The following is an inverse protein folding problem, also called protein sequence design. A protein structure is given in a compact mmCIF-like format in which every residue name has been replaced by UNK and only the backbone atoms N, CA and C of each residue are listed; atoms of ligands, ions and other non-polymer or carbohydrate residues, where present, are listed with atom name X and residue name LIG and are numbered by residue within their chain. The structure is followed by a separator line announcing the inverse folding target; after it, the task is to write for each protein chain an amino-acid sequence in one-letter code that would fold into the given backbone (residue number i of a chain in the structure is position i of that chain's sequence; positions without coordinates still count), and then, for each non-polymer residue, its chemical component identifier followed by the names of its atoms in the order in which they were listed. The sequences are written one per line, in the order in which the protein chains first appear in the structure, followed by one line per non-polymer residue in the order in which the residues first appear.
data_IF_745748139374
#
_entry.id   IF_745748139374
#
_cell.length_a   1.000
_cell.length_b   1.000
_cell.length_c   1.000
_cell.angle_alpha   90.00
_cell.angle_beta   90.00
_cell.angle_gamma   90.00
#
_symmetry.space_group_name_H-M   'P 1'
#
loop_
_entity.id
_entity.type
_entity.pdbx_description
1 polymer ?
#
# COMPACT_ATOMS: atom_id res chain seq x y z
N UNK A 1 19.28 14.74 -22.71
CA UNK A 1 19.21 15.37 -21.27
C UNK A 1 17.35 14.79 -21.01
N UNK A 2 17.66 13.34 -20.65
CA UNK A 2 16.72 12.69 -20.17
C UNK A 2 15.50 13.74 -19.39
N UNK A 3 14.48 13.90 -20.12
CA UNK A 3 12.69 14.77 -19.51
C UNK A 3 12.44 13.58 -18.44
N UNK A 4 12.42 13.51 -17.26
CA UNK A 4 11.83 12.64 -16.57
C UNK A 4 10.30 12.64 -16.35
N UNK A 5 9.51 12.36 -17.35
CA UNK A 5 8.03 13.03 -16.97
C UNK A 5 7.55 12.75 -15.73
N UNK A 6 7.14 13.30 -14.53
CA UNK A 6 6.32 13.39 -13.18
C UNK A 6 5.02 12.96 -13.71
N UNK A 7 4.76 11.82 -13.40
CA UNK A 7 3.49 11.19 -13.98
C UNK A 7 2.87 12.32 -12.68
N UNK A 8 1.41 12.68 -12.94
CA UNK A 8 0.94 13.18 -11.45
C UNK A 8 0.20 12.25 -10.89
N UNK A 9 0.31 12.84 -9.82
CA UNK A 9 -0.36 12.16 -8.16
C UNK A 9 -1.41 11.16 -8.32
N UNK A 10 -1.65 10.73 -9.09
CA UNK A 10 -3.65 10.24 -9.59
C UNK A 10 -3.68 9.01 -9.71
N UNK A 11 -2.31 8.31 -10.36
CA UNK A 11 -2.44 7.16 -11.40
C UNK A 11 -1.90 6.02 -10.40
N UNK A 12 -0.86 6.23 -9.02
CA UNK A 12 -0.38 5.19 -8.31
C UNK A 12 -1.20 3.87 -7.94
N UNK A 13 -1.37 3.00 -7.96
CA UNK A 13 -1.95 2.37 -6.95
C UNK A 13 -2.61 2.90 -5.64
N UNK A 14 -4.00 2.82 -5.36
CA UNK A 14 -3.92 3.78 -3.60
C UNK A 14 -3.52 2.31 -2.95
N UNK A 15 -3.31 1.20 -2.54
CA UNK A 15 -2.47 0.51 -2.02
C UNK A 15 -1.26 -0.14 -2.90
N UNK A 16 -0.22 0.83 -3.07
CA UNK A 16 0.80 0.69 -3.46
C UNK A 16 1.98 0.21 -2.09
N UNK A 17 2.62 -0.53 -2.01
CA UNK A 17 3.29 -1.02 -0.99
C UNK A 17 5.30 -0.66 -1.25
N UNK A 18 5.48 -0.45 -0.20
CA UNK A 18 6.62 0.26 0.05
C UNK A 18 7.55 0.16 1.07
N UNK A 19 9.15 0.11 1.17
CA UNK A 19 9.36 0.05 2.38
C UNK A 19 9.95 1.27 2.85
N UNK A 20 9.28 2.16 3.82
CA UNK A 20 10.08 2.91 4.18
C UNK A 20 10.99 2.84 5.13
N UNK A 21 11.77 3.45 4.97
CA UNK A 21 12.87 4.08 6.43
C UNK A 21 12.52 4.62 7.63
N UNK A 22 13.14 4.12 8.64
CA UNK A 22 12.56 4.69 10.38
C UNK A 22 13.88 5.58 10.56
N UNK A 23 13.97 7.11 10.68
CA UNK A 23 14.82 8.01 11.25
C UNK A 23 15.37 7.99 12.63
N UNK A 24 16.51 8.33 13.41
CA UNK A 24 16.61 8.04 14.83
C UNK A 24 15.14 8.76 15.72
N UNK A 25 14.77 9.76 15.09
CA UNK A 25 13.17 10.64 15.76
C UNK A 25 12.13 9.74 15.41
N UNK A 26 12.38 9.02 15.33
CA UNK A 26 10.91 8.01 15.14
C UNK A 26 10.22 8.38 13.55
N UNK A 27 10.37 9.79 12.93
CA UNK A 27 9.87 9.80 11.73
C UNK A 27 10.32 8.69 10.76
N UNK A 28 9.03 8.41 9.80
CA UNK A 28 9.37 7.47 8.65
C UNK A 28 9.44 7.92 7.69
N UNK A 29 10.26 7.75 6.32
CA UNK A 29 10.32 8.53 4.46
C UNK A 29 8.73 8.18 3.77
N UNK A 30 8.88 9.00 3.34
CA UNK A 30 8.28 9.09 2.20
C UNK A 30 7.82 7.85 0.85
N UNK A 31 7.18 7.70 0.40
CA UNK A 31 7.22 6.57 -0.88
C UNK A 31 7.96 6.68 -1.37
N UNK A 32 8.53 8.15 -2.15
CA UNK A 32 9.31 8.55 -2.97
C UNK A 32 10.84 8.16 -2.49
N UNK A 33 11.03 7.97 -1.31
CA UNK A 33 12.29 8.09 -1.00
C UNK A 33 12.57 6.29 -1.01
N UNK A 34 13.61 5.53 -2.17
CA UNK A 34 14.05 4.27 -2.16
C UNK A 34 15.26 4.11 -0.88
N UNK A 35 14.53 3.61 0.33
CA UNK A 35 15.08 3.27 1.26
C UNK A 35 16.37 2.71 1.64
N UNK A 36 16.33 1.83 0.44
CA UNK A 36 17.19 0.68 0.05
C UNK A 36 18.47 1.19 -0.71
N UNK A 37 18.23 2.89 -1.34
CA UNK A 37 19.33 3.14 -1.68
C UNK A 37 19.87 4.52 -1.06
N UNK A 38 19.65 4.74 0.08
CA UNK A 38 19.82 5.75 0.97
C UNK A 38 21.43 4.76 1.53
N UNK A 39 22.42 6.32 1.82
CA UNK A 39 23.65 5.43 2.26
C UNK A 39 23.08 4.96 3.91
N UNK A 40 24.03 4.11 4.07
CA UNK A 40 24.16 3.24 5.20
C UNK A 40 24.38 3.48 6.28
N UNK A 41 22.99 3.62 7.46
CA UNK A 41 22.94 3.66 8.75
C UNK A 41 22.33 5.13 8.50
N UNK A 42 21.33 5.54 7.59
CA UNK A 42 20.76 6.73 7.20
C UNK A 42 19.48 6.10 8.27
N UNK A 43 19.06 4.75 8.26
CA UNK A 43 17.64 4.76 8.89
C UNK A 43 18.10 3.59 9.89
N UNK A 44 17.43 3.23 11.19
CA UNK A 44 17.63 2.60 12.19
C UNK A 44 16.69 1.24 12.06
N UNK A 45 15.83 1.49 11.29
CA UNK A 45 14.63 0.29 11.13
C UNK A 45 14.52 0.52 9.85
N UNK A 46 13.88 -0.48 8.98
CA UNK A 46 12.88 -0.19 8.10
C UNK A 46 11.13 -0.91 8.42
N UNK A 47 10.58 -0.19 7.28
CA UNK A 47 9.21 -0.72 8.05
C UNK A 47 8.07 -0.87 6.55
N UNK A 48 7.45 -1.68 6.59
CA UNK A 48 6.46 -1.76 5.45
C UNK A 48 5.09 -0.68 5.69
N UNK A 49 5.13 0.14 4.32
CA UNK A 49 3.93 0.99 4.61
C UNK A 49 3.14 0.77 2.86
N UNK A 50 2.07 1.56 3.05
CA UNK A 50 1.39 1.53 1.78
C UNK A 50 0.92 3.00 1.97
N UNK A 51 0.41 3.01 1.07
CA UNK A 51 0.20 4.83 0.36
C UNK A 51 -1.29 5.16 0.67
N UNK A 52 -2.03 3.73 1.08
CA UNK A 52 -3.56 4.26 2.18
C UNK A 52 -3.25 4.70 3.58
N UNK A 53 -2.12 4.41 3.81
CA UNK A 53 -1.49 4.42 5.38
C UNK A 53 -1.42 3.65 6.03
N UNK A 54 -1.08 2.55 6.01
CA UNK A 54 -1.13 1.41 6.60
C UNK A 54 0.37 0.74 7.03
N UNK A 55 0.58 0.59 8.30
CA UNK A 55 2.01 -0.14 8.38
C UNK A 55 2.07 -0.77 9.24
N UNK A 56 3.11 -1.68 8.47
CA UNK A 56 3.36 -3.00 9.15
C UNK A 56 4.44 -2.82 10.48
N UNK A 57 5.26 -3.65 10.93
CA UNK A 57 6.15 -4.34 11.70
C UNK A 57 7.43 -3.75 11.50
N UNK A 58 8.18 -3.07 12.57
CA UNK A 58 9.56 -2.53 12.58
C UNK A 58 10.44 -4.19 11.63
N UNK A 59 11.59 -3.66 11.50
CA UNK A 59 12.45 -5.06 10.54
C UNK A 59 14.21 -3.93 10.81
N UNK A 60 15.22 -4.70 10.85
CA UNK A 60 16.17 -4.26 10.50
C UNK A 60 16.62 -3.58 9.24
N UNK A 61 17.65 -2.64 9.47
CA UNK A 61 17.73 -1.83 7.93
C UNK A 61 18.49 -2.38 7.30
N UNK A 62 18.51 -3.95 7.10
CA UNK A 62 19.25 -4.34 5.85
C UNK A 62 18.72 -5.03 4.66
N UNK A 63 18.99 -5.78 3.78
CA UNK A 63 18.49 -6.43 2.85
C UNK A 63 17.50 -7.47 3.30
N UNK A 64 17.27 -8.24 3.69
CA UNK A 64 16.73 -9.52 4.60
C UNK A 64 15.40 -8.42 5.01
N UNK A 65 15.98 -7.08 5.82
CA UNK A 65 14.75 -6.28 6.45
C UNK A 65 13.78 -5.96 5.30
N UNK A 66 14.55 -5.24 4.69
CA UNK A 66 13.18 -4.69 3.37
C UNK A 66 12.44 -5.65 2.64
N UNK A 67 13.03 -7.15 2.56
CA UNK A 67 12.36 -7.84 1.98
C UNK A 67 11.78 -8.79 2.97
N UNK A 68 11.53 -8.58 4.46
CA UNK A 68 10.51 -8.81 5.19
C UNK A 68 9.55 -7.87 5.05
N UNK A 69 9.75 -6.64 5.37
CA UNK A 69 8.97 -5.86 5.17
C UNK A 69 7.77 -5.98 3.24
N UNK A 70 8.90 -6.47 2.62
CA UNK A 70 7.99 -6.20 0.70
C UNK A 70 7.11 -7.62 1.34
N UNK A 71 7.61 -8.57 2.13
CA UNK A 71 6.24 -9.91 2.13
C UNK A 71 5.43 -9.65 3.00
N UNK A 72 5.85 -8.74 4.47
CA UNK A 72 5.09 -8.65 5.12
C UNK A 72 3.76 -7.73 4.52
N UNK A 73 3.49 -6.66 4.19
CA UNK A 73 2.40 -6.17 3.29
C UNK A 73 2.01 -6.92 2.05
N UNK A 74 2.45 -7.90 1.51
CA UNK A 74 2.00 -8.84 0.59
C UNK A 74 1.16 -9.71 1.02
N UNK A 75 1.65 -10.42 2.65
CA UNK A 75 0.65 -11.38 3.00
C UNK A 75 -0.08 -10.42 3.88
N UNK A 76 0.18 -9.54 4.76
CA UNK A 76 -0.78 -8.89 5.58
C UNK A 76 -2.19 -7.90 5.29
N UNK A 77 -1.80 -7.26 4.13
CA UNK A 77 -2.45 -5.70 3.94
C UNK A 77 -2.46 -5.80 2.02
N UNK A 78 -2.33 -6.00 1.15
CA UNK A 78 -2.56 -6.51 -0.19
C UNK A 78 -3.61 -6.97 -0.54
N UNK A 79 -3.94 -8.75 0.37
CA UNK A 79 -5.09 -9.02 0.29
C UNK A 79 -6.37 -8.43 0.66
N UNK A 80 -6.25 -7.76 1.55
CA UNK A 80 -7.66 -6.93 2.03
C UNK A 80 -7.84 -6.10 1.34
N UNK A 81 -6.88 -4.84 1.14
CA UNK A 81 -6.54 -4.15 -0.05
C UNK A 81 -7.40 -4.42 -1.57
N UNK A 82 -6.96 -5.57 -1.48
CA UNK A 82 -7.67 -5.77 -2.90
C UNK A 82 -9.41 -6.46 -3.05
N UNK A 83 -9.06 -6.63 -1.78
CA UNK A 83 -11.16 -7.74 -1.63
C UNK A 83 -11.80 -5.99 -1.41
N UNK A 84 -11.20 -5.21 -0.40
CA UNK A 84 -11.61 -3.78 -0.38
C UNK A 84 -12.06 -3.55 -1.75
N UNK A 85 -10.60 -2.80 -2.67
CA UNK A 85 -11.05 -2.40 -3.76
C UNK A 85 -12.26 -3.04 -4.67
N UNK A 86 -12.18 -4.24 -4.42
CA UNK A 86 -13.36 -5.34 -5.27
C UNK A 86 -14.86 -4.99 -4.96
N UNK A 87 -14.86 -5.07 -3.62
CA UNK A 87 -16.23 -4.95 -3.20
C UNK A 87 -17.04 -4.02 -3.22
N UNK A 88 -15.98 -2.52 -3.47
CA UNK A 88 -16.53 -0.99 -3.79
C UNK A 88 -16.55 -0.76 -5.25
N UNK A 89 -16.04 -1.55 -5.90
CA UNK A 89 -16.39 -1.54 -7.61
C UNK A 89 -17.76 -2.52 -7.95
N UNK A 90 -17.89 -3.34 -7.11
CA UNK A 90 -19.40 -3.89 -7.12
C UNK A 90 -20.31 -3.49 -7.40
N UNK A 91 -21.38 -3.51 -8.63
CA UNK A 91 -22.67 -2.87 -8.82
C UNK A 91 -23.91 -3.03 -7.67
N UNK A 92 -23.93 -1.86 -6.39
CA UNK A 92 -24.83 -2.64 -5.25
C UNK A 92 -25.72 -3.49 -6.68
N UNK A 93 -26.47 -5.16 -6.34
CA UNK A 93 -27.58 -5.24 -6.83
C UNK A 93 -28.59 -5.13 -6.11
N UNK A 94 -29.33 -4.24 -7.36
CA UNK A 94 -30.46 -3.36 -6.56
C UNK A 94 -31.54 -4.81 -6.21
N UNK A 95 -32.16 -4.43 -5.24
CA UNK A 95 -32.73 -5.38 -4.95
C UNK A 95 -33.58 -5.57 -6.04
N UNK A 96 -33.69 -7.13 -6.82
CA UNK A 96 -34.83 -7.30 -8.08
C UNK A 96 -36.62 -7.17 -7.20
N UNK A 97 -37.26 -6.26 -7.24
CA UNK A 97 -38.40 -6.16 -6.98
C UNK A 97 -39.16 -7.14 -7.11
N UNK A 98 -39.06 -8.33 -6.56
CA UNK A 98 -40.61 -9.34 -6.84
C UNK A 98 -41.85 -8.69 -7.68
N UNK A 99 -42.29 -9.12 -8.73
CA UNK A 99 -43.39 -8.55 -9.39
C UNK A 99 -44.77 -8.87 -8.58
N UNK A 100 -45.27 -7.84 -8.37
CA UNK A 100 -47.19 -8.05 -7.72
C UNK A 100 -47.48 -9.32 -8.39
N UNK A 101 -48.04 -10.90 -8.03
CA UNK A 101 -48.40 -11.16 -8.45
C UNK A 101 -50.33 -10.93 -8.44
N UNK A 102 -50.75 -10.34 -9.58
CA UNK A 102 -51.96 -9.99 -9.80
C UNK A 102 -52.82 -11.27 -9.73
N UNK A 103 -53.59 -11.16 -8.71
CA UNK A 103 -54.81 -12.00 -7.90
C UNK A 103 -55.79 -11.77 -9.11
N UNK A 104 -57.23 -13.13 -9.33
CA UNK A 104 -58.11 -12.93 -10.39
C UNK A 104 -59.09 -12.25 -10.85
#
# INVERSE_FOLDING_TARGET
MFSRSRVPRSEQDPHQGYVAGRYRDGSLSDDWTEARRCADRTFVRYVARCTCGWIGLDDAPDERGAERCERDWRADHQPLASAVATALNQPTAAPMRAGRVGRP
#
